data_IF_972191209996
#
_entry.id   IF_972191209996
#
_cell.length_a   1.000
_cell.length_b   1.000
_cell.length_c   1.000
_cell.angle_alpha   90.00
_cell.angle_beta   90.00
_cell.angle_gamma   90.00
#
_symmetry.space_group_name_H-M   'P 1'
#
loop_
_entity.id
_entity.type
_entity.pdbx_description
1 polymer ?
#
# COMPACT_ATOMS: atom_id res chain seq x y z
N UNK A 1 -14.96 -8.34 -7.80
CA UNK A 1 -14.02 -7.14 -7.29
C UNK A 1 -13.01 -7.14 -6.55
N UNK A 2 -13.69 -5.98 -5.90
CA UNK A 2 -12.22 -5.42 -4.63
C UNK A 2 -11.70 -7.05 -3.81
N UNK A 3 -12.58 -7.52 -3.27
CA UNK A 3 -12.27 -8.37 -1.99
C UNK A 3 -11.73 -9.40 -2.29
N UNK A 4 -12.40 -9.60 -3.98
CA UNK A 4 -11.51 -11.03 -4.94
C UNK A 4 -9.79 -11.05 -5.19
N UNK A 5 -10.05 -9.01 -5.31
CA UNK A 5 -8.06 -9.04 -5.45
C UNK A 5 -7.35 -9.15 -4.29
N UNK A 6 -8.03 -8.73 -3.11
CA UNK A 6 -7.42 -8.59 -1.98
C UNK A 6 -7.09 -9.83 -1.62
N UNK A 7 -7.99 -10.45 -1.50
CA UNK A 7 -7.82 -12.55 -1.05
C UNK A 7 -6.67 -12.77 -1.93
N UNK A 8 -6.39 -12.36 -3.48
CA UNK A 8 -4.95 -12.84 -4.16
C UNK A 8 -3.84 -11.94 -3.43
N UNK A 9 -3.64 -10.98 -3.31
CA UNK A 9 -2.94 -10.46 -2.41
C UNK A 9 -2.75 -11.16 -1.17
N UNK A 10 -3.52 -11.69 -0.38
CA UNK A 10 -2.72 -11.89 0.95
C UNK A 10 -2.45 -13.60 0.78
N UNK A 11 -3.12 -14.22 0.03
CA UNK A 11 -2.48 -15.65 -0.86
C UNK A 11 -1.22 -15.13 -1.34
N UNK A 12 -1.13 -14.12 -2.07
CA UNK A 12 0.75 -14.02 -2.48
C UNK A 12 1.80 -14.42 -1.90
N UNK A 13 1.02 -13.63 -0.27
CA UNK A 13 1.98 -13.62 1.23
C UNK A 13 2.58 -15.27 1.45
N UNK A 14 1.77 -16.00 1.59
CA UNK A 14 1.71 -17.65 1.83
C UNK A 14 2.64 -18.57 0.70
N UNK A 15 1.88 -18.30 -0.63
CA UNK A 15 2.34 -18.92 -1.49
C UNK A 15 3.84 -18.50 -1.94
N UNK A 16 4.04 -17.82 -1.80
CA UNK A 16 5.40 -17.23 -2.57
C UNK A 16 6.42 -17.76 -1.24
N UNK A 17 6.44 -17.34 -0.04
CA UNK A 17 6.86 -17.28 1.19
C UNK A 17 6.91 -18.88 1.26
N UNK A 18 6.22 -19.58 0.72
CA UNK A 18 5.64 -21.38 0.80
C UNK A 18 6.62 -22.00 -0.18
N UNK A 19 6.76 -21.23 -1.36
CA UNK A 19 7.54 -21.66 -2.36
C UNK A 19 9.07 -21.70 -1.97
N UNK A 20 9.54 -20.99 -1.73
CA UNK A 20 10.89 -20.51 -1.85
C UNK A 20 11.74 -20.03 -0.93
N UNK A 21 10.89 -20.62 0.82
CA UNK A 21 11.39 -20.54 1.94
C UNK A 21 11.25 -21.72 2.90
N UNK A 22 9.86 -22.55 2.08
CA UNK A 22 9.64 -23.87 2.86
C UNK A 22 9.42 -24.87 2.16
N UNK A 23 10.13 -24.97 0.35
CA UNK A 23 9.84 -25.58 -0.44
C UNK A 23 8.74 -26.49 -0.90
N UNK A 24 7.61 -25.75 -0.49
CA UNK A 24 6.45 -25.82 -1.25
C UNK A 24 6.32 -26.81 -2.86
N UNK A 25 6.19 -27.45 -3.26
CA UNK A 25 5.63 -28.15 -4.90
C UNK A 25 4.56 -27.24 -5.43
N UNK A 26 4.81 -26.51 -6.64
CA UNK A 26 4.05 -26.31 -7.62
C UNK A 26 2.95 -26.52 -7.35
N UNK A 27 2.36 -27.89 -7.93
CA UNK A 27 1.27 -28.36 -7.33
C UNK A 27 0.47 -27.81 -5.72
N UNK A 28 1.23 -27.89 -4.88
CA UNK A 28 1.03 -27.21 -3.16
C UNK A 28 0.12 -26.17 -3.65
N UNK A 29 1.22 -25.28 -4.29
CA UNK A 29 0.70 -23.95 -4.44
C UNK A 29 -0.67 -23.62 -5.26
N UNK A 30 -0.93 -24.31 -6.27
CA UNK A 30 -2.29 -24.54 -6.92
C UNK A 30 -3.41 -24.62 -5.98
N UNK A 31 -3.20 -26.30 -5.39
CA UNK A 31 -4.22 -26.52 -4.56
C UNK A 31 -4.47 -25.31 -3.56
N UNK A 32 -3.65 -25.15 -2.85
CA UNK A 32 -4.06 -23.81 -1.80
C UNK A 32 -4.20 -22.49 -2.49
N UNK A 33 -4.34 -21.63 -3.75
CA UNK A 33 -4.64 -20.63 -4.16
C UNK A 33 -6.26 -21.13 -4.75
N UNK A 34 -6.38 -21.85 -5.43
CA UNK A 34 -7.75 -22.83 -5.87
C UNK A 34 -9.17 -22.90 -4.17
N UNK A 35 -8.41 -23.24 -3.62
CA UNK A 35 -9.28 -23.13 -2.21
C UNK A 35 -9.13 -22.14 -1.91
N UNK A 36 -8.47 -20.93 -1.84
CA UNK A 36 -9.10 -19.88 -1.12
C UNK A 36 -9.19 -18.33 -2.24
N UNK A 37 -9.23 -18.56 -4.10
CA UNK A 37 -9.83 -17.35 -4.62
C UNK A 37 -10.78 -18.24 -5.46
N UNK A 38 -11.24 -17.29 -5.82
CA UNK A 38 -12.20 -17.54 -6.72
C UNK A 38 -11.63 -17.41 -8.67
N UNK A 39 -10.30 -16.99 -8.59
CA UNK A 39 -9.43 -17.25 -10.11
C UNK A 39 -9.60 -18.69 -10.95
N UNK A 40 -9.88 -18.42 -12.14
CA UNK A 40 -9.61 -20.05 -12.79
C UNK A 40 -8.67 -20.38 -12.35
N UNK A 41 -8.13 -21.69 -12.53
CA UNK A 41 -7.04 -22.57 -12.68
C UNK A 41 -5.77 -22.61 -13.53
N UNK A 42 -6.61 -21.74 -15.11
CA UNK A 42 -5.17 -21.35 -16.08
C UNK A 42 -4.74 -19.91 -15.59
N UNK A 43 -5.10 -18.96 -14.94
CA UNK A 43 -4.82 -17.67 -13.99
C UNK A 43 -4.23 -18.00 -12.77
N UNK A 44 -4.21 -18.92 -12.03
CA UNK A 44 -3.45 -19.59 -11.16
C UNK A 44 -2.50 -20.33 -11.64
N UNK A 45 -2.10 -21.36 -12.24
CA UNK A 45 -1.08 -21.49 -13.07
C UNK A 45 -0.25 -20.35 -13.58
N UNK A 46 -0.61 -19.58 -14.70
CA UNK A 46 0.33 -18.56 -14.88
C UNK A 46 1.00 -17.34 -13.97
N UNK A 47 -0.12 -17.37 -12.89
CA UNK A 47 0.38 -16.56 -11.65
C UNK A 47 1.69 -17.11 -11.01
N UNK A 48 1.70 -18.63 -10.79
CA UNK A 48 2.83 -19.50 -10.35
C UNK A 48 3.20 -18.99 -11.19
N UNK A 49 3.64 -19.52 -12.05
CA UNK A 49 4.87 -19.98 -12.73
C UNK A 49 5.60 -18.41 -13.03
N UNK A 50 4.73 -17.00 -12.89
CA UNK A 50 5.73 -16.29 -12.79
C UNK A 50 6.35 -15.87 -11.08
N UNK A 51 5.82 -16.24 -9.82
CA UNK A 51 6.18 -16.22 -8.17
C UNK A 51 7.24 -17.16 -8.83
N UNK A 52 7.28 -18.09 -9.21
CA UNK A 52 8.72 -18.67 -9.30
C UNK A 52 9.68 -18.26 -9.48
N UNK A 53 9.58 -17.28 -10.86
CA UNK A 53 10.64 -17.09 -11.48
C UNK A 53 11.27 -15.54 -10.56
N UNK A 54 10.01 -14.90 -10.28
CA UNK A 54 10.50 -13.54 -9.49
C UNK A 54 10.36 -13.53 -7.74
N UNK A 55 11.04 -14.26 -6.98
CA UNK A 55 11.24 -15.09 -5.71
C UNK A 55 10.64 -13.15 -4.95
N UNK A 56 9.84 -13.33 -4.16
CA UNK A 56 9.60 -12.48 -3.46
C UNK A 56 8.74 -10.66 -3.92
N UNK A 57 8.82 -10.78 -5.27
CA UNK A 57 8.07 -9.81 -5.45
C UNK A 57 6.46 -10.02 -5.43
N UNK A 58 5.73 -11.37 -5.73
CA UNK A 58 4.27 -11.38 -5.32
C UNK A 58 3.90 -10.66 -3.75
N UNK A 59 4.85 -10.71 -2.67
CA UNK A 59 4.71 -10.51 -1.07
C UNK A 59 4.59 -8.63 -1.12
N UNK A 60 5.52 -8.26 -2.33
CA UNK A 60 5.40 -6.40 -2.14
C UNK A 60 4.28 -5.92 -2.10
N UNK A 61 3.23 -6.21 -2.92
CA UNK A 61 2.07 -5.41 -3.15
C UNK A 61 0.95 -5.92 -1.55
N UNK A 62 1.47 -6.75 -0.92
CA UNK A 62 -0.02 -6.54 0.33
C UNK A 62 1.32 -6.06 1.29
N UNK A 63 2.19 -6.45 1.63
CA UNK A 63 3.12 -5.30 2.47
C UNK A 63 3.40 -4.45 2.32
N UNK A 64 3.49 -3.79 1.29
CA UNK A 64 3.36 -2.10 0.91
C UNK A 64 1.86 -1.77 1.74
N UNK A 65 1.17 -2.47 1.07
CA UNK A 65 -0.19 -1.80 1.80
C UNK A 65 -0.56 -1.50 3.17
N UNK A 66 0.27 -2.60 3.25
CA UNK A 66 -0.12 -3.14 5.29
C UNK A 66 1.11 -1.85 5.51
N UNK A 67 1.96 -2.10 5.24
CA UNK A 67 3.06 -0.85 5.79
C UNK A 67 2.59 0.79 5.14
N UNK A 68 1.60 1.19 4.56
CA UNK A 68 1.24 2.16 3.71
C UNK A 68 0.23 2.49 5.23
N UNK A 69 -0.60 1.28 5.33
CA UNK A 69 -1.70 1.87 6.21
C UNK A 69 -1.27 1.82 7.70
N UNK A 70 -0.03 1.25 8.18
CA UNK A 70 0.48 1.28 9.46
C UNK A 70 0.87 3.16 9.60
N UNK A 71 1.46 3.52 8.37
CA UNK A 71 2.40 4.91 8.60
C UNK A 71 1.15 5.91 8.61
N UNK A 72 0.17 5.55 7.60
CA UNK A 72 -1.02 6.87 7.66
C UNK A 72 -1.68 6.56 9.53
N UNK A 73 -2.05 5.26 9.57
CA UNK A 73 -2.36 5.22 11.64
C UNK A 73 -1.56 5.95 12.13
N UNK A 74 0.00 5.88 11.97
CA UNK A 74 0.84 6.69 12.84
C UNK A 74 0.97 7.89 12.74
N UNK A 75 0.77 8.78 11.44
CA UNK A 75 0.00 9.81 10.98
C UNK A 75 -1.09 10.72 11.89
N UNK A 76 -1.82 9.51 11.46
CA UNK A 76 -3.78 10.09 12.59
C UNK A 76 -3.24 10.57 13.48
N UNK A 77 -2.43 9.36 14.32
CA UNK A 77 -2.51 9.40 15.73
C UNK A 77 -1.31 10.75 16.63
N UNK A 78 -0.90 11.26 15.47
CA UNK A 78 0.66 11.95 15.74
C UNK A 78 -0.15 13.56 15.67
N UNK A 79 -0.83 13.80 14.42
CA UNK A 79 -1.16 14.78 14.02
C UNK A 79 -2.48 15.22 14.93
N UNK A 80 -3.78 14.43 14.92
CA UNK A 80 -4.82 14.46 15.57
C UNK A 80 -5.98 15.17 14.73
N UNK A 81 -6.50 16.34 15.11
CA UNK A 81 -7.34 17.27 13.87
C UNK A 81 -6.41 17.93 12.90
N UNK A 82 -5.04 17.86 12.92
CA UNK A 82 -4.29 18.76 11.93
C UNK A 82 -4.17 17.33 10.91
N UNK A 83 -4.05 16.64 10.79
CA UNK A 83 -4.15 15.60 9.97
C UNK A 83 -4.82 15.98 8.63
N UNK A 84 -3.91 15.85 7.39
CA UNK A 84 -4.92 15.81 6.11
C UNK A 84 -4.27 14.73 5.46
N UNK A 85 -5.42 13.41 4.55
CA UNK A 85 -4.76 13.02 3.28
C UNK A 85 -4.54 13.33 2.57
N UNK A 86 -4.17 14.55 2.11
CA UNK A 86 -3.73 14.84 0.87
C UNK A 86 -2.34 14.97 0.95
N UNK A 87 -2.42 15.73 2.20
CA UNK A 87 -0.67 15.65 2.28
C UNK A 87 0.02 14.58 2.77
N UNK A 88 -0.79 13.75 3.51
CA UNK A 88 -0.07 12.33 3.90
C UNK A 88 0.16 11.89 2.31
N UNK A 89 -0.82 11.50 1.73
CA UNK A 89 -0.73 11.18 0.13
C UNK A 89 0.53 11.84 -0.50
N UNK A 90 0.86 13.25 -0.24
CA UNK A 90 1.89 13.78 -0.82
C UNK A 90 3.29 13.21 -0.80
N UNK A 91 3.44 12.87 1.00
CA UNK A 91 4.75 12.90 1.11
C UNK A 91 4.87 11.15 0.20
N UNK A 92 4.37 10.54 0.46
CA UNK A 92 4.06 8.84 0.35
C UNK A 92 4.86 8.81 -1.50
N UNK A 93 4.01 9.86 -2.01
CA UNK A 93 4.42 10.00 -3.49
C UNK A 93 5.08 11.02 -3.76
N UNK A 94 5.93 11.79 -3.17
CA UNK A 94 7.03 12.75 -3.43
C UNK A 94 8.21 11.25 -2.88
N UNK A 95 7.78 10.30 -1.76
CA UNK A 95 9.12 9.77 -1.86
C UNK A 95 9.40 8.33 -2.77
N UNK A 96 10.44 8.33 -3.42
CA UNK A 96 10.67 7.20 -4.26
C UNK A 96 11.95 6.39 -3.92
N UNK A 97 11.68 5.36 -3.03
CA UNK A 97 12.56 4.60 -2.35
C UNK A 97 11.85 3.39 -1.97
N UNK A 98 12.59 2.70 -1.30
CA UNK A 98 12.79 1.78 -0.03
C UNK A 98 11.46 1.54 0.88
N UNK A 99 10.48 1.09 1.82
CA UNK A 99 9.71 1.11 2.26
C UNK A 99 10.00 1.91 3.50
N UNK A 100 11.47 1.18 4.54
CA UNK A 100 12.07 1.93 5.49
C UNK A 100 12.62 3.52 5.10
N UNK A 101 12.66 4.02 4.01
CA UNK A 101 13.04 5.14 3.86
C UNK A 101 11.58 6.24 4.17
N UNK A 102 10.93 5.94 2.93
CA UNK A 102 8.82 5.96 3.36
C UNK A 102 9.15 6.19 4.50
N UNK A 103 9.48 5.35 5.80
CA UNK A 103 8.71 5.52 6.91
C UNK A 103 9.60 6.62 7.67
N UNK A 104 10.69 6.33 7.20
CA UNK A 104 11.35 8.28 8.05
C UNK A 104 11.07 9.15 7.31
N UNK A 105 10.53 9.06 6.52
CA UNK A 105 9.86 10.42 5.56
C UNK A 105 8.63 10.49 6.34
N UNK A 106 7.58 10.19 6.65
CA UNK A 106 6.32 10.37 7.51
C UNK A 106 6.83 10.36 8.83
N UNK A 107 7.66 10.10 9.42
CA UNK A 107 8.27 9.82 10.99
C UNK A 107 8.88 11.29 11.14
N UNK A 108 9.96 11.88 9.85
CA UNK A 108 10.04 13.58 10.15
C UNK A 108 8.39 14.99 9.63
N UNK A 109 7.85 13.97 8.55
CA UNK A 109 6.86 15.05 8.46
C UNK A 109 6.02 15.29 9.40
N UNK A 110 5.59 14.37 10.33
CA UNK A 110 4.77 14.72 11.54
C UNK A 110 5.34 15.40 12.37
N UNK A 111 6.54 15.73 12.10
CA UNK A 111 7.47 16.29 13.40
C UNK A 111 7.57 17.35 12.78
N UNK A 112 7.54 18.21 11.32
CA UNK A 112 8.11 19.46 11.00
C UNK A 112 6.31 20.58 11.32
N UNK A 113 6.47 21.48 11.75
CA UNK A 113 5.47 22.63 11.44
C UNK A 113 4.80 22.46 10.29
N UNK A 114 5.05 22.25 8.89
CA UNK A 114 5.06 21.90 7.18
C UNK A 114 3.63 21.26 7.61
N UNK A 115 3.26 20.16 8.58
CA UNK A 115 1.96 19.69 8.79
C UNK A 115 1.04 20.63 8.66
N UNK A 116 1.77 21.25 9.46
CA UNK A 116 0.31 22.60 10.32
C UNK A 116 0.57 24.23 8.77
N UNK A 117 1.67 24.33 8.63
CA UNK A 117 1.81 25.18 7.09
C UNK A 117 1.22 24.77 6.10
N UNK A 118 1.21 23.85 5.98
CA UNK A 118 0.39 23.16 4.66
C UNK A 118 -1.02 23.28 4.95
N UNK A 119 -1.85 22.92 5.82
CA UNK A 119 -3.07 22.85 6.06
C UNK A 119 -3.53 24.22 5.83
N UNK A 120 -2.80 25.57 6.63
CA UNK A 120 -3.14 26.93 5.78
C UNK A 120 -3.07 27.73 4.94
N UNK A 121 -2.15 26.75 3.88
CA UNK A 121 -1.69 27.30 2.53
C UNK A 121 -3.10 26.19 2.00
N UNK A 122 -3.47 25.22 1.85
CA UNK A 122 -4.81 24.80 1.39
C UNK A 122 -5.82 24.99 1.74
N UNK A 123 -5.95 25.77 2.98
CA UNK A 123 -7.29 26.46 3.26
C UNK A 123 -7.40 28.20 2.72
N UNK A 124 -6.24 28.84 2.07
CA UNK A 124 -6.33 29.74 1.75
C UNK A 124 -6.62 29.28 0.26
N UNK A 125 -6.23 28.87 -0.14
CA UNK A 125 -6.25 28.39 -2.09
C UNK A 125 -7.37 27.65 -2.16
N UNK A 126 -8.04 27.19 -1.22
CA UNK A 126 -9.36 26.91 -1.39
C UNK A 126 -10.77 28.15 -1.09
N UNK A 127 -10.32 28.82 -0.51
CA UNK A 127 -11.18 30.55 -0.49
C UNK A 127 -10.70 31.07 -1.83
N UNK A 128 -10.26 30.80 -2.02
CA UNK A 128 -9.61 31.84 -3.47
C UNK A 128 -10.83 31.27 -4.68
N UNK A 129 -10.49 29.81 -4.50
CA UNK A 129 -11.43 29.24 -5.46
C UNK A 129 -13.06 29.45 -5.45
N UNK A 130 -13.60 29.66 -4.42
CA UNK A 130 -15.13 29.85 -4.21
C UNK A 130 -15.40 31.54 -4.16
N UNK A 131 -14.27 32.17 -4.36
CA UNK A 131 -14.67 33.58 -4.65
C UNK A 131 -15.02 33.68 -6.22
N UNK A 132 -14.26 33.04 -7.33
CA UNK A 132 -14.02 32.69 -8.52
C UNK A 132 -15.31 31.66 -9.07
N UNK A 133 -15.85 31.21 -8.34
CA UNK A 133 -17.10 30.66 -8.75
C UNK A 133 -18.79 31.18 -8.54
N UNK A 134 -18.67 32.31 -8.19
CA UNK A 134 -19.69 32.79 -8.01
C UNK A 134 -19.43 34.21 -8.53
N UNK A 135 -18.84 34.19 -9.66
CA UNK A 135 -18.90 35.94 -10.43
C UNK A 135 -19.36 35.13 -11.96
#
# INVERSE_FOLDING_TARGET
>A
GHYSMEMIRACRLVVDTGMHALGWSRQRVIDFMKKHTAASEENICSEIDRYITWPGQAVGYKIGEIKIKEMRKYAENKLGDSFDIRTFHEVILRCAGPIDILEKEVQEYVKTPLAKEYHSMLAQSSMTRDIHRNK
#
